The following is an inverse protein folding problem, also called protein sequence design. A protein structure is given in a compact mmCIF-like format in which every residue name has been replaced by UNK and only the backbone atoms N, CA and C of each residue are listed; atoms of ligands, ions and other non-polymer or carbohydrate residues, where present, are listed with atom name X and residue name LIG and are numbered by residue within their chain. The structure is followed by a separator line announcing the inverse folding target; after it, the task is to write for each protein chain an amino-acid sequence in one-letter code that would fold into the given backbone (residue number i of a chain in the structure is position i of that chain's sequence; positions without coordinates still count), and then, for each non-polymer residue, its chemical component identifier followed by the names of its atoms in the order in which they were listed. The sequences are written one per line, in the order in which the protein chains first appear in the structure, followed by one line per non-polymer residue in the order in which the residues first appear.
data_IF_621806565597
#
_entry.id   IF_621806565597
#
_cell.length_a   1.000
_cell.length_b   1.000
_cell.length_c   1.000
_cell.angle_alpha   90.00
_cell.angle_beta   90.00
_cell.angle_gamma   90.00
#
_symmetry.space_group_name_H-M   'P 1'
#
loop_
_entity.id
_entity.type
_entity.pdbx_description
1 polymer ?
#
# COMPACT_ATOMS: atom_id res chain seq x y z
N UNK A 1 -19.53 12.05 -7.68
CA UNK A 1 -19.53 11.12 -9.06
C UNK A 1 -20.40 9.91 -8.60
N UNK A 2 -19.27 9.12 -7.17
CA UNK A 2 -19.94 8.08 -6.96
C UNK A 2 -21.32 7.80 -6.57
N UNK A 3 -22.07 8.81 -5.60
CA UNK A 3 -23.15 8.56 -5.36
C UNK A 3 -24.00 8.83 -6.96
N UNK A 4 -23.82 9.62 -7.70
CA UNK A 4 -24.27 10.14 -8.62
C UNK A 4 -24.84 8.74 -9.72
N UNK A 5 -23.42 8.05 -10.14
CA UNK A 5 -23.66 6.55 -10.44
C UNK A 5 -24.35 5.59 -9.93
N UNK A 6 -24.14 5.72 -8.56
CA UNK A 6 -24.45 4.66 -7.88
C UNK A 6 -23.67 3.01 -8.08
N UNK A 7 -22.35 4.05 -8.32
CA UNK A 7 -20.65 3.31 -8.52
C UNK A 7 -20.13 2.89 -7.21
N UNK A 8 -19.00 2.58 -6.96
CA UNK A 8 -18.36 1.97 -5.85
C UNK A 8 -16.94 3.44 -6.54
N UNK A 9 -15.87 3.54 -5.84
CA UNK A 9 -14.79 4.19 -6.07
C UNK A 9 -14.22 3.53 -6.76
N UNK A 10 -13.86 2.11 -6.73
CA UNK A 10 -12.94 1.72 -7.70
C UNK A 10 -13.32 1.48 -9.18
N UNK A 11 -14.46 0.88 -9.46
CA UNK A 11 -15.33 1.20 -10.50
C UNK A 11 -15.12 2.52 -11.45
N UNK A 12 -15.48 3.59 -10.55
CA UNK A 12 -15.52 4.77 -11.00
C UNK A 12 -13.88 5.44 -12.08
N UNK A 13 -13.20 5.07 -11.12
CA UNK A 13 -12.06 5.00 -11.30
C UNK A 13 -11.30 3.95 -12.59
N UNK A 14 -11.45 2.84 -12.48
CA UNK A 14 -11.20 2.21 -13.47
C UNK A 14 -12.59 2.86 -14.59
N UNK A 15 -13.26 3.36 -15.06
CA UNK A 15 -14.05 3.95 -16.38
C UNK A 15 -13.45 5.81 -16.41
N UNK A 16 -12.73 5.94 -15.49
CA UNK A 16 -11.70 7.01 -15.65
C UNK A 16 -10.14 6.53 -17.27
N UNK A 17 -10.00 5.49 -16.25
CA UNK A 17 -8.65 5.00 -17.04
C UNK A 17 -8.87 4.76 -18.35
N UNK A 18 -9.92 4.07 -18.54
CA UNK A 18 -10.41 3.78 -20.33
C UNK A 18 -10.84 4.57 -20.83
N UNK A 19 -11.25 6.06 -20.11
CA UNK A 19 -12.03 7.06 -21.38
C UNK A 19 -10.78 7.87 -21.72
N UNK A 20 -9.71 8.42 -20.41
CA UNK A 20 -8.66 9.16 -20.26
C UNK A 20 -7.35 8.17 -21.03
N UNK A 21 -7.14 7.38 -20.88
CA UNK A 21 -6.41 6.48 -22.10
C UNK A 21 -6.78 6.21 -23.06
N UNK A 22 -7.96 6.18 -23.96
CA UNK A 22 -8.51 6.26 -25.04
C UNK A 22 -8.17 4.39 -25.12
N UNK A 23 -8.64 3.59 -24.38
CA UNK A 23 -8.42 2.12 -23.93
C UNK A 23 -9.50 1.00 -24.03
N UNK A 24 -9.54 -0.29 -24.25
CA UNK A 24 -10.42 -1.24 -23.64
C UNK A 24 -10.12 -1.34 -22.01
N UNK A 25 -11.55 -1.92 -21.50
CA UNK A 25 -11.56 -2.57 -20.31
C UNK A 25 -10.53 -3.95 -19.74
N UNK A 26 -10.46 -4.66 -21.14
CA UNK A 26 -9.81 -5.51 -21.02
C UNK A 26 -8.10 -5.05 -20.39
N UNK A 27 -7.42 -4.06 -21.39
CA UNK A 27 -5.93 -3.66 -21.44
C UNK A 27 -6.02 -2.81 -20.13
N UNK A 28 -7.12 -2.04 -19.16
CA UNK A 28 -7.11 -1.45 -18.11
C UNK A 28 -6.80 -2.94 -16.86
N UNK A 29 -7.46 -3.73 -17.06
CA UNK A 29 -7.83 -4.51 -16.24
C UNK A 29 -6.36 -5.38 -16.25
N UNK A 30 -6.05 -5.77 -17.45
CA UNK A 30 -4.57 -6.45 -17.71
C UNK A 30 -3.07 -5.93 -17.17
N UNK A 31 -3.35 -3.92 -17.09
CA UNK A 31 -2.27 -3.32 -16.70
C UNK A 31 -2.35 -3.38 -14.93
N UNK A 32 -3.78 -3.53 -14.14
CA UNK A 32 -3.80 -3.54 -12.82
C UNK A 32 -3.22 -4.80 -12.58
N UNK A 33 -3.74 -5.85 -13.11
CA UNK A 33 -3.30 -7.47 -13.37
C UNK A 33 -1.61 -7.30 -13.06
N UNK A 34 -0.94 -6.88 -13.67
CA UNK A 34 0.56 -6.74 -14.12
C UNK A 34 0.78 -5.96 -12.29
N UNK A 35 0.23 -5.16 -11.93
CA UNK A 35 0.85 -3.78 -10.77
C UNK A 35 0.24 -4.98 -9.72
N UNK A 36 -0.40 -5.62 -9.46
CA UNK A 36 -0.97 -6.44 -8.75
C UNK A 36 0.41 -7.86 -8.55
N UNK A 37 0.98 -8.72 -9.52
CA UNK A 37 1.71 -9.21 -9.94
C UNK A 37 3.03 -8.97 -9.40
N UNK A 38 3.90 -7.53 -9.87
CA UNK A 38 4.72 -7.03 -9.05
C UNK A 38 4.36 -6.53 -7.89
N UNK A 39 3.78 -6.23 -7.37
CA UNK A 39 3.75 -6.34 -6.02
C UNK A 39 3.35 -7.51 -4.90
N UNK A 40 3.08 -8.99 -5.78
CA UNK A 40 3.14 -9.93 -4.73
C UNK A 40 4.41 -10.88 -4.95
N UNK A 41 5.23 -10.04 -5.93
CA UNK A 41 6.68 -10.36 -6.21
C UNK A 41 7.34 -9.38 -4.96
N UNK A 42 7.28 -8.38 -5.05
CA UNK A 42 7.91 -7.87 -4.07
C UNK A 42 8.22 -7.80 -2.93
N UNK A 43 7.13 -8.49 -2.27
CA UNK A 43 5.88 -8.33 -0.92
C UNK A 43 7.15 -10.00 -0.43
N UNK A 44 7.00 -10.92 -1.30
CA UNK A 44 7.09 -12.17 -1.29
C UNK A 44 8.87 -12.75 -1.14
N UNK A 45 9.52 -12.04 -2.44
CA UNK A 45 10.58 -12.58 -2.68
C UNK A 45 11.76 -12.78 -1.54
N UNK A 46 11.66 -11.36 -0.91
CA UNK A 46 12.44 -11.08 0.23
C UNK A 46 12.52 -11.88 1.84
N UNK A 47 10.89 -12.45 1.59
CA UNK A 47 10.89 -13.31 2.91
C UNK A 47 11.15 -14.62 2.74
N UNK A 48 11.30 -15.09 1.38
CA UNK A 48 12.27 -16.46 0.91
C UNK A 48 13.26 -16.27 0.72
N UNK A 49 14.43 -15.04 -0.05
CA UNK A 49 15.25 -15.52 -0.08
C UNK A 49 15.81 -13.65 0.19
N UNK A 50 15.99 -13.13 1.78
CA UNK A 50 16.44 -12.04 2.02
C UNK A 50 17.67 -11.32 1.27
N UNK A 51 17.22 -9.90 0.70
CA UNK A 51 18.28 -9.23 0.00
C UNK A 51 18.55 -7.97 1.06
N UNK A 52 19.93 -7.54 1.26
CA UNK A 52 20.55 -6.51 1.55
C UNK A 52 20.27 -4.79 1.06
N UNK A 53 19.93 -4.27 1.93
CA UNK A 53 19.73 -2.95 0.89
C UNK A 53 21.09 -2.32 0.61
N UNK A 54 21.07 -1.16 -0.40
CA UNK A 54 22.10 -0.45 -0.96
C UNK A 54 23.13 0.03 0.37
N UNK A 55 21.96 0.43 1.12
CA UNK A 55 23.34 1.28 2.48
C UNK A 55 23.52 0.54 3.20
N UNK A 56 23.28 -0.87 3.66
CA UNK A 56 23.30 -2.04 4.59
C UNK A 56 22.60 -1.83 5.78
N UNK A 57 21.18 -0.74 5.88
CA UNK A 57 20.68 -0.58 7.54
C UNK A 57 19.24 -1.23 7.44
N UNK A 58 18.92 -2.23 6.15
CA UNK A 58 17.77 -3.00 6.18
C UNK A 58 18.10 -4.47 5.66
N UNK A 59 17.52 -5.14 5.57
CA UNK A 59 17.65 -6.84 5.02
C UNK A 59 17.45 -7.75 5.88
N UNK A 60 16.76 -8.60 5.82
CA UNK A 60 16.15 -9.69 6.19
C UNK A 60 15.36 -9.72 7.46
N UNK A 61 14.97 -8.21 8.22
CA UNK A 61 13.51 -8.14 9.06
C UNK A 61 12.22 -9.10 8.57
N UNK A 62 11.76 -8.72 7.00
CA UNK A 62 10.75 -9.23 6.62
C UNK A 62 11.12 -10.66 6.84
N UNK A 63 11.64 -11.44 6.46
CA UNK A 63 11.76 -12.97 7.04
C UNK A 63 11.83 -13.04 8.48
N UNK A 64 12.56 -12.68 9.23
CA UNK A 64 12.36 -13.11 10.61
C UNK A 64 10.96 -12.46 11.37
N UNK A 65 10.35 -11.60 10.71
CA UNK A 65 8.61 -11.44 11.39
C UNK A 65 8.26 -12.03 10.88
N UNK A 66 8.32 -12.64 9.52
CA UNK A 66 7.01 -14.02 8.71
C UNK A 66 7.34 -15.27 9.58
N UNK A 67 8.85 -15.67 10.35
CA UNK A 67 8.70 -16.91 11.18
C UNK A 67 8.49 -16.69 12.28
N UNK A 68 9.06 -15.89 13.31
CA UNK A 68 7.68 -15.43 14.40
C UNK A 68 6.41 -15.22 14.24
N UNK A 69 6.12 -14.84 13.58
CA UNK A 69 4.69 -14.61 13.04
C UNK A 69 3.97 -16.66 12.94
N UNK A 70 4.98 -16.96 12.44
CA UNK A 70 4.79 -18.29 11.77
C UNK A 70 4.51 -19.51 13.36
N UNK A 71 5.46 -18.85 14.31
CA UNK A 71 5.43 -19.50 15.81
C UNK A 71 4.62 -19.37 16.67
N UNK A 72 3.62 -18.22 16.10
CA UNK A 72 2.13 -17.89 17.06
C UNK A 72 2.69 -17.04 17.61
N UNK A 73 3.77 -16.81 18.03
CA UNK A 73 4.26 -15.32 18.84
C UNK A 73 4.17 -14.08 18.89
N UNK A 74 3.68 -13.79 17.73
CA UNK A 74 3.04 -12.77 17.57
C UNK A 74 2.04 -11.81 18.09
N UNK A 75 2.09 -10.87 18.67
CA UNK A 75 0.88 -10.17 19.51
C UNK A 75 0.03 -9.67 18.24
N UNK A 76 0.68 -9.17 17.44
CA UNK A 76 -0.69 -9.06 16.19
C UNK A 76 -0.99 -10.26 15.91
N UNK A 77 -2.71 -9.43 15.33
CA UNK A 77 -3.41 -10.73 14.71
C UNK A 77 -3.09 -11.38 13.18
N UNK A 78 -3.85 -11.97 12.71
CA UNK A 78 -3.01 -12.39 11.22
C UNK A 78 -2.92 -11.34 10.22
N UNK A 79 -4.03 -10.47 10.25
CA UNK A 79 -4.17 -9.35 9.50
C UNK A 79 -2.61 -8.13 9.28
N UNK A 80 -2.75 -7.71 10.27
CA UNK A 80 -1.68 -6.84 11.04
C UNK A 80 -0.15 -7.56 10.61
N UNK A 81 0.09 -8.78 11.50
CA UNK A 81 1.29 -9.13 11.50
C UNK A 81 1.85 -9.79 9.81
N UNK A 82 1.08 -10.13 9.08
CA UNK A 82 1.05 -10.37 7.24
C UNK A 82 1.45 -9.07 6.58
N UNK A 83 0.13 -8.15 6.95
CA UNK A 83 0.32 -6.62 6.63
C UNK A 83 1.86 -6.03 6.85
N UNK A 84 2.11 -5.83 8.25
CA UNK A 84 3.77 -5.67 8.66
C UNK A 84 4.79 -6.02 7.69
N UNK A 85 5.06 -7.49 7.87
CA UNK A 85 5.56 -8.05 7.33
C UNK A 85 6.10 -8.01 5.59
N UNK A 86 4.52 -7.83 5.01
CA UNK A 86 4.62 -7.79 3.28
C UNK A 86 4.96 -6.32 3.22
N UNK A 87 4.92 -5.19 4.25
CA UNK A 87 4.80 -3.77 3.82
C UNK A 87 6.42 -3.82 4.25
N UNK A 88 7.74 -4.46 4.68
CA UNK A 88 8.53 -4.34 5.30
C UNK A 88 9.11 -4.97 4.29
N UNK A 89 9.18 -6.33 3.73
CA UNK A 89 9.43 -6.95 2.42
C UNK A 89 9.80 -5.91 1.21
N UNK A 90 8.82 -4.87 0.84
CA UNK A 90 8.26 -4.89 -0.25
C UNK A 90 9.49 -3.45 -0.29
N UNK A 91 9.76 -3.10 1.22
CA UNK A 91 10.78 -1.92 1.30
C UNK A 91 12.31 -2.74 1.63
N UNK A 92 12.50 -3.57 1.54
CA UNK A 92 13.46 -4.20 1.42
C UNK A 92 13.90 -4.83 -0.12
N UNK A 93 12.90 -4.85 -0.64
CA UNK A 93 12.61 -5.14 -2.38
C UNK A 93 13.51 -3.73 -3.32
N UNK A 94 12.66 -2.53 -2.33
CA UNK A 94 12.60 -1.45 -2.98
C UNK A 94 14.45 -0.77 -2.76
N UNK A 95 14.89 -0.91 -1.39
CA UNK A 95 15.91 -0.32 -1.20
C UNK A 95 17.15 -1.07 -1.09
N UNK A 96 17.34 -2.19 -1.89
CA UNK A 96 18.50 -3.69 -2.84
C UNK A 96 17.99 -3.10 -4.14
N UNK A 97 17.25 -1.96 -4.77
CA UNK A 97 16.90 -2.01 -6.18
C UNK A 97 16.06 -2.55 -6.77
N UNK A 98 15.13 -3.60 -6.82
CA UNK A 98 14.57 -4.46 -7.16
C UNK A 98 13.10 -3.79 -7.39
N UNK A 99 12.71 -4.35 -8.15
CA UNK A 99 11.22 -3.83 -9.09
C UNK A 99 10.12 -3.82 -7.89
N UNK A 100 9.57 -2.49 -7.80
CA UNK A 100 8.37 -2.56 -7.06
C UNK A 100 7.54 -1.48 -7.70
N UNK A 101 6.27 -1.27 -7.52
CA UNK A 101 5.22 -0.71 -7.71
C UNK A 101 4.83 0.95 -6.62
N UNK A 102 5.45 2.03 -7.11
CA UNK A 102 5.27 3.15 -6.00
C UNK A 102 3.57 3.54 -5.90
N UNK A 103 3.28 3.70 -4.77
CA UNK A 103 1.83 3.80 -4.14
C UNK A 103 1.99 4.56 -3.28
N UNK A 104 1.45 5.97 -2.97
CA UNK A 104 1.98 6.68 -4.20
C UNK A 104 3.55 7.01 -4.65
N UNK A 105 4.42 7.17 -3.61
CA UNK A 105 5.86 6.87 -3.53
C UNK A 105 6.98 5.81 -3.34
N UNK A 106 7.82 5.41 -3.83
CA UNK A 106 8.98 4.56 -3.19
C UNK A 106 8.91 3.96 -2.13
N UNK A 107 9.00 5.18 -1.48
CA UNK A 107 9.26 5.33 0.09
C UNK A 107 8.48 4.87 0.60
N UNK A 108 7.01 4.84 0.35
CA UNK A 108 5.78 4.45 0.78
C UNK A 108 4.95 2.87 0.14
N UNK A 109 5.90 2.51 -0.98
CA UNK A 109 5.51 1.80 -1.44
C UNK A 109 4.76 -0.28 -0.69
N UNK A 110 5.02 0.17 0.53
CA UNK A 110 5.31 -1.22 1.27
C UNK A 110 3.53 -1.25 1.76
N UNK A 111 2.95 -0.28 2.05
CA UNK A 111 1.69 -0.12 2.60
C UNK A 111 0.51 -0.47 1.87
N UNK A 112 0.73 -0.23 0.39
CA UNK A 112 -0.76 -0.85 -0.43
C UNK A 112 -1.15 -2.12 -0.47
N UNK A 113 0.83 -2.79 -0.71
CA UNK A 113 0.45 -4.34 -0.90
C UNK A 113 0.54 -4.87 0.05
N UNK A 114 1.31 -4.65 1.35
CA UNK A 114 0.72 -4.99 2.32
C UNK A 114 -0.22 -5.19 3.00
N UNK A 115 -1.41 -4.30 3.37
CA UNK A 115 -2.62 -3.89 3.36
C UNK A 115 -3.37 -5.12 2.43
N UNK A 116 -2.69 -5.27 1.43
CA UNK A 116 -3.92 -6.09 0.24
C UNK A 116 -3.95 -7.47 0.17
N UNK A 117 -2.45 -7.71 0.36
CA UNK A 117 -2.00 -9.46 -0.01
C UNK A 117 -2.57 -9.84 1.81
N UNK A 118 -2.12 -9.06 2.95
CA UNK A 118 -2.58 -9.48 3.94
C UNK A 118 -4.37 -9.92 3.88
N UNK A 119 -4.80 -8.96 3.46
CA UNK A 119 -6.84 -9.11 3.41
C UNK A 119 -6.77 -10.41 2.22
N UNK A 120 -6.16 -10.42 1.35
CA UNK A 120 -6.41 -11.26 0.49
C UNK A 120 -6.00 -12.79 1.29
N UNK A 121 -4.99 -12.96 1.96
CA UNK A 121 -4.70 -14.34 2.66
C UNK A 121 -5.50 -14.78 3.21
N UNK A 122 -5.65 -13.57 4.27
CA UNK A 122 -6.41 -14.21 5.51
C UNK A 122 -7.86 -14.36 5.31
N UNK A 123 -8.16 -13.51 4.13
CA UNK A 123 -10.23 -13.45 3.98
C UNK A 123 -10.45 -14.41 2.41
N UNK A 124 -9.36 -15.14 2.52
CA UNK A 124 -9.48 -15.63 0.67
C UNK A 124 -10.20 -15.00 -0.55
N UNK A 125 -9.50 -13.50 -0.52
CA UNK A 125 -9.95 -12.16 -1.65
C UNK A 125 -9.32 -12.91 -3.23
N UNK A 126 -10.30 -12.72 -4.43
CA UNK A 126 -9.60 -13.54 -5.42
C UNK A 126 -8.72 -12.26 -5.94
N UNK A 127 -7.91 -12.43 -6.67
CA UNK A 127 -6.99 -11.61 -7.36
C UNK A 127 -7.86 -10.26 -8.51
N UNK A 128 -8.99 -10.68 -8.68
CA UNK A 128 -9.89 -9.68 -9.44
C UNK A 128 -10.69 -8.60 -8.22
N UNK A 129 -10.89 -9.20 -6.85
CA UNK A 129 -10.92 -8.34 -5.70
C UNK A 129 -10.22 -7.26 -5.37
N UNK A 130 -8.62 -7.84 -5.41
CA UNK A 130 -7.56 -7.11 -4.99
C UNK A 130 -7.22 -6.34 -6.04
N UNK A 131 -7.53 -6.51 -7.55
CA UNK A 131 -7.27 -5.53 -8.66
C UNK A 131 -8.56 -4.01 -8.32
N UNK A 132 -9.65 -4.68 -7.60
CA UNK A 132 -10.38 -3.67 -7.80
C UNK A 132 -10.26 -2.35 -6.85
N UNK A 133 -9.89 -3.14 -5.79
CA UNK A 133 -9.51 -2.58 -4.12
C UNK A 133 -8.17 -1.80 -4.87
N UNK A 134 -7.56 -1.86 -5.98
CA UNK A 134 -6.23 -1.36 -6.23
C UNK A 134 -6.38 0.11 -7.12
N UNK A 135 -7.75 -0.05 -7.66
CA UNK A 135 -8.10 1.21 -8.52
C UNK A 135 -9.14 1.76 -7.69
N UNK A 136 -9.47 1.62 -6.15
CA UNK A 136 -9.94 2.41 -5.31
C UNK A 136 -8.86 3.08 -4.36
N UNK A 137 -7.69 2.47 -4.08
CA UNK A 137 -6.40 3.04 -3.68
C UNK A 137 -6.18 3.74 -5.12
N UNK A 138 -5.68 3.64 -5.94
CA UNK A 138 -4.85 4.32 -6.97
C UNK A 138 -6.22 6.27 -6.94
N UNK A 139 -7.45 5.47 -6.80
CA UNK A 139 -8.30 7.24 -7.01
C UNK A 139 -8.14 7.77 -5.89
N UNK A 140 -7.57 7.97 -4.38
CA UNK A 140 -6.82 8.11 -3.42
C UNK A 140 -6.23 8.75 -3.35
N UNK A 141 -5.10 8.22 -4.19
CA UNK A 141 -3.80 8.58 -4.23
C UNK A 141 -3.43 9.90 -5.94
N UNK A 142 -4.64 9.52 -6.44
CA UNK A 142 -5.01 10.79 -7.68
C UNK A 142 -5.52 12.01 -7.52
N UNK A 143 -6.26 11.69 -6.11
CA UNK A 143 -6.84 13.13 -5.27
C UNK A 143 -5.83 13.96 -4.49
N UNK A 144 -4.59 12.97 -3.87
CA UNK A 144 -4.13 14.04 -3.07
C UNK A 144 -3.00 14.28 -4.20
N UNK A 145 -2.99 13.36 -4.93
CA UNK A 145 -1.56 14.05 -5.55
C UNK A 145 -2.08 15.68 -6.84
N UNK A 146 -3.30 15.43 -6.87
CA UNK A 146 -3.55 16.76 -7.41
C UNK A 146 -3.95 17.75 -6.33
N UNK A 147 -4.29 17.73 -5.46
CA UNK A 147 -4.64 18.72 -4.17
C UNK A 147 -3.82 18.85 -3.32
N UNK A 148 -2.63 17.90 -3.55
CA UNK A 148 -1.55 18.03 -2.01
C UNK A 148 -0.33 17.82 -2.64
N UNK A 149 0.99 16.78 -1.97
CA UNK A 149 1.85 16.60 -2.26
C UNK A 149 1.93 15.01 -1.56
N UNK A 150 2.70 14.24 -2.40
CA UNK A 150 3.04 13.14 -1.72
C UNK A 150 4.53 12.85 -1.69
N UNK A 151 5.05 13.99 -1.67
CA UNK A 151 6.89 13.59 -1.88
C UNK A 151 7.23 13.77 -0.62
N UNK A 152 7.57 13.13 -0.09
CA UNK A 152 7.91 12.86 1.81
C UNK A 152 9.18 14.13 1.75
N UNK A 153 10.36 14.66 0.92
CA UNK A 153 11.00 15.40 0.93
C UNK A 153 10.39 16.72 0.87
N UNK A 154 8.70 17.36 0.51
CA UNK A 154 8.05 17.94 0.26
C UNK A 154 7.17 18.53 1.44
N UNK A 155 6.31 17.75 1.51
CA UNK A 155 5.44 17.24 2.21
C UNK A 155 5.66 16.80 3.81
N UNK A 156 6.60 16.03 3.96
CA UNK A 156 7.01 14.89 5.18
C UNK A 156 6.63 13.66 4.93
N UNK A 157 6.73 12.62 5.46
CA UNK A 157 5.91 11.33 5.69
C UNK A 157 4.66 11.24 5.74
N UNK A 158 4.05 12.51 6.79
CA UNK A 158 3.09 12.54 6.60
C UNK A 158 2.49 12.70 5.68
N UNK A 159 2.72 13.29 4.52
CA UNK A 159 2.44 13.07 2.56
C UNK A 159 2.65 12.00 2.62
N UNK A 160 3.40 11.06 2.49
CA UNK A 160 4.36 10.02 1.72
C UNK A 160 3.34 8.85 2.38
N UNK A 161 4.05 8.79 3.94
CA UNK A 161 3.24 7.19 4.10
C UNK A 161 1.55 7.49 4.50
N UNK A 162 1.45 8.94 5.16
CA UNK A 162 -0.23 9.07 5.36
C UNK A 162 -0.91 8.95 4.26
N UNK A 163 -0.72 9.38 3.10
CA UNK A 163 -1.34 9.57 1.81
C UNK A 163 -1.60 7.85 1.43
N UNK A 164 -0.08 6.88 1.48
CA UNK A 164 -0.60 5.60 1.04
C UNK A 164 -1.48 4.85 2.04
N UNK A 165 -0.91 5.59 3.58
CA UNK A 165 -1.88 4.53 4.13
C UNK A 165 -3.43 4.66 4.13
N UNK A 166 -4.06 5.87 3.93
CA UNK A 166 -5.32 6.62 3.39
C UNK A 166 -5.48 5.78 1.74
N UNK A 167 -4.71 5.82 1.04
CA UNK A 167 -4.95 4.40 -0.42
C UNK A 167 -5.27 3.20 -0.03
N UNK A 168 -4.39 2.63 1.62
CA UNK A 168 -4.90 1.45 1.85
C UNK A 168 -6.23 1.22 2.83
N UNK A 169 -6.31 1.61 3.61
CA UNK A 169 -7.55 2.59 4.44
C UNK A 169 -8.92 2.20 3.55
N UNK A 170 -9.03 3.37 2.65
CA UNK A 170 -9.89 3.15 1.62
C UNK A 170 -10.04 2.23 0.84
N UNK A 171 -9.19 1.12 0.38
CA UNK A 171 -9.20 0.07 -0.38
C UNK A 171 -9.71 -1.13 0.20
N UNK A 172 -9.47 -1.07 1.56
CA UNK A 172 -9.62 -1.99 2.35
C UNK A 172 -11.24 -2.56 2.76
N UNK A 173 -11.73 -0.59 3.16
CA UNK A 173 -13.37 -0.59 3.35
C UNK A 173 -13.72 -0.85 2.22
N UNK A 174 -13.37 -0.64 1.00
CA UNK A 174 -14.19 -1.00 -0.13
C UNK A 174 -14.79 -2.20 -0.04
N UNK A 175 -13.63 -2.57 0.14
CA UNK A 175 -13.26 -5.01 -0.35
C UNK A 175 -14.29 -5.51 0.89
N UNK A 176 -14.30 -4.92 1.81
CA UNK A 176 -15.01 -5.40 2.89
C UNK A 176 -16.48 -4.72 2.77
N UNK A 177 -17.17 -4.15 1.42
CA UNK A 177 -18.18 -3.72 0.84
C UNK A 177 -18.72 -2.31 1.55
N UNK A 178 -17.59 -1.88 2.15
CA UNK A 178 -18.19 -0.26 2.58
C UNK A 178 -18.52 0.88 1.47
N UNK A 179 -19.32 1.53 1.62
CA UNK A 179 -19.65 2.77 0.90
C UNK A 179 -18.61 3.67 0.13
N UNK A 180 -18.94 4.15 -0.84
CA UNK A 180 -18.16 5.54 -1.10
C UNK A 180 -17.57 6.27 0.26
N UNK A 181 -18.68 6.89 1.14
CA UNK A 181 -18.71 7.53 1.91
C UNK A 181 -17.71 7.17 2.80
N UNK A 182 -17.84 6.15 3.51
CA UNK A 182 -17.05 5.39 4.03
C UNK A 182 -15.52 5.50 4.08
N UNK A 183 -15.53 4.83 2.94
CA UNK A 183 -14.14 4.93 2.24
C UNK A 183 -12.99 6.55 2.73
N UNK A 184 -14.10 7.38 2.46
CA UNK A 184 -13.37 8.68 2.50
C UNK A 184 -12.88 9.02 3.97
N UNK A 185 -14.12 8.67 5.16
CA UNK A 185 -14.02 8.66 6.16
C UNK A 185 -12.81 7.73 6.51
N UNK A 186 -12.54 6.72 6.41
CA UNK A 186 -11.17 6.06 6.49
C UNK A 186 -9.76 6.67 6.20
N UNK A 187 -10.07 7.01 4.94
CA UNK A 187 -8.57 7.49 4.33
C UNK A 187 -8.69 9.26 5.08
N UNK A 188 -9.96 9.98 6.07
CA UNK A 188 -9.87 11.17 6.45
C UNK A 188 -9.13 10.77 7.28
N UNK A 189 -9.49 9.86 8.40
CA UNK A 189 -9.12 9.15 9.66
C UNK A 189 -7.35 8.68 9.48
N UNK A 190 -7.22 8.75 8.75
CA UNK A 190 -5.84 8.01 8.66
C UNK A 190 -4.81 9.25 8.33
N UNK A 191 -5.42 10.37 7.86
CA UNK A 191 -5.03 10.90 7.57
C UNK A 191 -4.62 11.85 8.77
N UNK A 192 -5.35 12.34 9.29
CA UNK A 192 -5.32 12.68 10.67
C UNK A 192 -4.25 12.40 11.77
N UNK A 193 -4.13 10.90 11.55
CA UNK A 193 -3.36 10.02 12.74
C UNK A 193 -1.87 10.17 12.14
N UNK A 194 -1.43 10.52 10.89
CA UNK A 194 -0.39 10.51 10.24
C UNK A 194 0.43 12.34 9.72
N UNK A 195 -0.42 12.70 10.66
CA UNK A 195 -0.31 14.46 10.61
C UNK A 195 1.38 14.94 11.41
N UNK A 196 2.15 15.65 11.08
CA UNK A 196 3.21 15.92 11.96
C UNK A 196 4.24 15.21 11.77
N UNK A 197 3.82 13.91 10.90
CA UNK A 197 5.21 12.89 10.67
C UNK A 197 6.17 14.02 9.80
N UNK A 198 7.34 13.62 10.37
CA UNK A 198 8.26 14.46 9.15
C UNK A 198 9.23 13.02 8.46
N UNK A 199 10.01 13.95 7.36
CA UNK A 199 11.12 13.38 6.51
C UNK A 199 12.23 12.85 7.39
N UNK A 200 12.77 12.18 7.86
CA UNK A 200 14.17 12.04 8.63
C UNK A 200 15.03 10.79 8.14
N UNK A 201 15.72 10.48 6.66
CA UNK A 201 16.10 9.37 6.46
C UNK A 201 17.50 8.99 6.95
N UNK A 202 18.01 8.20 7.72
CA UNK A 202 19.48 8.06 8.42
C UNK A 202 20.16 8.14 7.33
N UNK A 203 21.10 8.42 7.03
CA UNK A 203 22.33 8.72 6.05
C UNK A 203 21.61 9.02 4.52
N UNK A 204 20.25 9.41 4.35
CA UNK A 204 19.87 10.38 2.88
C UNK A 204 19.58 9.01 2.45
N UNK A 205 19.51 7.77 2.39
CA UNK A 205 18.45 6.71 1.84
C UNK A 205 17.09 6.14 2.17
N UNK A 206 16.23 5.57 1.62
CA UNK A 206 15.05 5.36 1.76
C UNK A 206 14.94 3.99 2.49
N UNK A 207 15.87 3.77 3.35
CA UNK A 207 15.91 2.45 4.41
C UNK A 207 15.23 2.93 5.53
N UNK A 208 16.24 3.49 6.36
CA UNK A 208 15.49 3.48 8.13
C UNK A 208 15.23 4.96 8.28
N UNK A 209 14.35 5.43 8.51
CA UNK A 209 13.12 4.61 9.23
C UNK A 209 11.96 4.33 7.93
N UNK A 210 12.39 4.19 6.87
CA UNK A 210 10.94 4.31 6.16
C UNK A 210 10.83 2.79 5.81
N UNK A 211 11.49 1.55 6.34
CA UNK A 211 10.65 0.72 6.09
C UNK A 211 9.81 0.35 7.19
N UNK A 212 9.74 0.88 8.83
CA UNK A 212 9.05 0.80 9.99
C UNK A 212 7.86 1.61 9.73
N UNK A 213 8.09 3.12 8.75
CA UNK A 213 7.26 4.10 8.89
C UNK A 213 5.97 3.09 7.92
N UNK A 214 6.59 2.42 6.47
CA UNK A 214 5.31 1.54 6.02
C UNK A 214 5.17 0.16 6.94
N UNK A 215 5.80 -0.43 7.88
CA UNK A 215 4.91 -0.97 8.93
C UNK A 215 3.80 -0.28 9.72
N UNK A 216 4.09 0.47 10.08
CA UNK A 216 3.58 1.89 11.04
C UNK A 216 2.26 1.82 10.18
N UNK A 217 2.28 2.29 9.21
CA UNK A 217 1.59 2.84 7.53
C UNK A 217 0.04 1.89 7.65
N UNK A 218 0.60 0.26 7.44
CA UNK A 218 -0.18 -0.38 7.47
C UNK A 218 -0.80 -0.45 8.73
N UNK A 219 -0.82 -0.75 10.39
CA UNK A 219 -1.32 -0.37 11.83
C UNK A 219 -2.14 0.85 11.21
N UNK A 220 -1.68 1.92 11.20
CA UNK A 220 -2.72 3.31 11.02
C UNK A 220 -4.14 2.72 9.96
N UNK A 221 -3.33 2.32 8.91
CA UNK A 221 -4.35 2.10 8.22
C UNK A 221 -5.76 0.88 8.67
N UNK A 222 -5.34 0.24 9.56
CA UNK A 222 -6.34 -1.18 10.01
C UNK A 222 -7.19 -0.29 10.99
N UNK A 223 -6.53 0.96 11.72
CA UNK A 223 -7.96 1.98 12.63
C UNK A 223 -8.78 2.73 12.05
#
# INVERSE_FOLDING_TARGET
LCQKKKLPISEVMRQREILLGETTAEIVDQRMDRVLEIMKDAAFSPIKDPVISMGGLIGGEARKLCEFHDLGKSLCGNVLGKGITYAMATLETNASMGLIVASPTAGSAGIVPGMMLALQEVYGFSDKKIRQALFNAGAIGYLAMRNATVAGAVGGCQAEVGIASAMAASAAVELLGGTPLQCTYAASTVLMNMLGLVCDPVGGLVEYPCQNRNAAGVSNALI
#
